data_IF_971485285948
#
_entry.id   IF_971485285948
#
_cell.length_a   1.000
_cell.length_b   1.000
_cell.length_c   1.000
_cell.angle_alpha   90.00
_cell.angle_beta   90.00
_cell.angle_gamma   90.00
#
_symmetry.space_group_name_H-M   'P 1'
#
loop_
_entity.id
_entity.type
_entity.pdbx_description
1 polymer ?
#
# COMPACT_ATOMS: atom_id res chain seq x y z
N UNK A 1 -40.31 -10.85 -33.43
CA UNK A 1 -38.75 -10.73 -33.08
C UNK A 1 -38.18 -10.62 -31.68
N UNK A 2 -37.55 -11.42 -31.06
CA UNK A 2 -37.55 -11.22 -29.54
C UNK A 2 -36.11 -11.09 -29.93
N UNK A 3 -35.64 -9.94 -29.28
CA UNK A 3 -33.94 -9.86 -28.57
C UNK A 3 -33.51 -10.45 -28.00
N UNK A 4 -32.35 -10.85 -27.84
CA UNK A 4 -31.79 -11.68 -27.09
C UNK A 4 -31.15 -10.39 -25.88
N UNK A 5 -30.71 -10.77 -24.83
CA UNK A 5 -30.20 -10.02 -23.51
C UNK A 5 -28.57 -9.68 -24.28
N UNK A 6 -28.02 -8.72 -24.57
CA UNK A 6 -26.70 -7.92 -24.65
C UNK A 6 -25.97 -8.31 -23.59
N UNK A 7 -25.31 -9.25 -23.28
CA UNK A 7 -24.42 -9.17 -22.18
C UNK A 7 -23.27 -8.20 -22.40
N UNK A 8 -23.35 -6.61 -21.98
CA UNK A 8 -22.29 -6.35 -21.62
C UNK A 8 -21.05 -6.49 -21.24
N UNK A 9 -20.14 -6.55 -21.44
CA UNK A 9 -18.77 -6.87 -21.27
C UNK A 9 -18.39 -5.85 -19.92
N UNK A 10 -18.34 -6.14 -18.52
CA UNK A 10 -18.34 -5.57 -17.69
C UNK A 10 -16.89 -4.78 -18.25
N UNK A 11 -16.42 -3.61 -18.32
CA UNK A 11 -15.02 -3.09 -18.29
C UNK A 11 -15.10 -3.23 -16.90
N UNK A 12 -14.29 -4.31 -16.62
CA UNK A 12 -13.46 -4.11 -15.36
C UNK A 12 -12.12 -3.65 -15.91
N UNK A 13 -11.63 -2.52 -15.16
CA UNK A 13 -10.21 -2.39 -15.57
C UNK A 13 -9.16 -3.18 -15.48
N UNK A 14 -8.49 -3.43 -16.58
CA UNK A 14 -7.55 -4.00 -16.66
C UNK A 14 -6.81 -3.73 -15.46
N UNK A 15 -5.96 -4.27 -14.62
CA UNK A 15 -5.29 -3.69 -14.00
C UNK A 15 -3.58 -3.07 -14.51
N UNK A 16 -2.97 -2.17 -14.05
CA UNK A 16 -2.07 -1.53 -14.68
C UNK A 16 -0.70 -2.38 -14.34
N UNK A 17 0.16 -2.30 -15.45
CA UNK A 17 1.13 -3.31 -15.65
C UNK A 17 1.87 -2.97 -14.26
N UNK A 18 2.26 -1.79 -13.39
CA UNK A 18 2.16 -1.29 -12.20
C UNK A 18 1.38 -2.04 -11.18
N UNK A 19 0.14 -2.13 -11.49
CA UNK A 19 -0.58 -3.07 -10.11
C UNK A 19 -0.36 -4.18 -10.59
N UNK A 20 0.26 -5.08 -11.41
CA UNK A 20 0.11 -6.36 -11.79
C UNK A 20 1.47 -6.74 -10.75
N UNK A 21 2.72 -6.11 -11.10
CA UNK A 21 3.67 -6.05 -10.07
C UNK A 21 3.77 -5.98 -9.04
N UNK A 22 2.79 -4.54 -8.28
CA UNK A 22 2.38 -4.40 -6.89
C UNK A 22 2.16 -5.90 -6.53
N UNK A 23 1.04 -6.32 -7.03
CA UNK A 23 0.14 -8.45 -6.55
C UNK A 23 1.03 -8.88 -6.72
N UNK A 24 2.53 -9.30 -7.33
CA UNK A 24 3.16 -10.71 -7.36
C UNK A 24 4.37 -9.95 -5.83
N UNK A 25 4.90 -8.78 -5.86
CA UNK A 25 5.40 -8.39 -4.66
C UNK A 25 4.83 -9.15 -3.30
N UNK A 26 3.60 -8.26 -3.36
CA UNK A 26 2.67 -8.27 -1.97
C UNK A 26 2.73 -9.88 -1.80
N UNK A 27 2.11 -10.72 -3.18
CA UNK A 27 2.00 -11.99 -2.69
C UNK A 27 2.87 -13.07 -2.09
N UNK A 28 4.35 -12.49 -2.70
CA UNK A 28 5.54 -13.34 -2.48
C UNK A 28 6.28 -13.31 -0.96
N UNK A 29 5.50 -11.93 -0.12
CA UNK A 29 6.06 -12.01 1.04
C UNK A 29 4.53 -12.08 1.80
N UNK A 30 3.44 -12.52 1.34
CA UNK A 30 2.45 -12.91 2.48
C UNK A 30 2.54 -14.32 2.95
N UNK A 31 2.34 -14.68 3.74
CA UNK A 31 2.11 -16.16 4.65
C UNK A 31 1.15 -17.39 4.34
N UNK A 32 0.09 -16.52 3.59
CA UNK A 32 -1.12 -17.02 2.81
C UNK A 32 -0.67 -17.22 1.74
N UNK A 33 0.30 -17.20 1.01
CA UNK A 33 0.60 -17.17 -0.72
C UNK A 33 -0.63 -16.22 -1.46
N UNK A 34 -1.16 -15.08 -0.89
CA UNK A 34 -2.02 -14.36 -1.71
C UNK A 34 -3.29 -14.66 -1.85
N UNK A 35 -3.58 -15.57 -0.38
CA UNK A 35 -5.28 -15.93 -0.77
C UNK A 35 -6.37 -14.72 -0.29
N UNK A 36 -5.05 -13.76 0.99
CA UNK A 36 -6.63 -12.94 1.08
C UNK A 36 -6.12 -11.66 0.37
N UNK A 37 -5.24 -11.73 -0.52
CA UNK A 37 -4.68 -10.47 -2.03
C UNK A 37 -6.08 -11.10 -3.03
N UNK A 38 -6.36 -12.30 -2.82
CA UNK A 38 -7.61 -12.78 -3.67
C UNK A 38 -8.77 -12.37 -3.37
N UNK A 39 -9.08 -12.20 -2.29
CA UNK A 39 -10.28 -12.47 -1.40
C UNK A 39 -10.83 -10.39 -1.34
N UNK A 40 -11.65 -10.38 -1.91
CA UNK A 40 -12.23 -9.04 -2.51
C UNK A 40 -12.87 -7.95 -1.04
N UNK A 41 -12.96 -8.83 -0.06
CA UNK A 41 -14.02 -8.76 1.31
C UNK A 41 -12.57 -8.14 2.16
N UNK A 42 -11.90 -8.79 1.74
CA UNK A 42 -10.21 -8.73 3.09
C UNK A 42 -9.89 -7.61 3.03
N UNK A 43 -9.39 -7.09 4.34
CA UNK A 43 -8.55 -5.65 4.71
C UNK A 43 -7.21 -5.67 3.34
N UNK A 44 -6.49 -6.89 3.37
CA UNK A 44 -5.56 -7.05 2.60
C UNK A 44 -5.82 -6.36 1.06
N UNK A 45 -6.63 -7.17 0.43
CA UNK A 45 -7.41 -6.55 -1.06
C UNK A 45 -7.74 -5.08 -1.19
N UNK A 46 -8.58 -5.01 -0.06
CA UNK A 46 -8.22 -3.37 0.14
C UNK A 46 -7.46 -2.59 -0.21
N UNK A 47 -6.65 -2.78 0.90
CA UNK A 47 -5.44 -2.23 0.51
C UNK A 47 -4.65 -2.13 -0.25
N UNK A 48 -4.36 -3.37 -0.78
CA UNK A 48 -3.73 -3.56 -2.46
C UNK A 48 -4.50 -2.62 -3.31
N UNK A 49 -6.07 -2.45 -3.37
CA UNK A 49 -6.52 -1.84 -4.39
C UNK A 49 -6.58 -0.34 -4.40
N UNK A 50 -6.54 0.10 -3.10
CA UNK A 50 -6.13 1.46 -2.72
C UNK A 50 -4.63 1.82 -3.43
N UNK A 51 -3.74 0.83 -3.14
CA UNK A 51 -2.21 1.51 -3.31
C UNK A 51 -2.07 1.47 -4.62
N UNK A 52 -2.74 0.74 -5.61
CA UNK A 52 -2.44 0.11 -6.99
C UNK A 52 -3.68 1.16 -7.40
N UNK A 53 -3.94 2.42 -6.85
CA UNK A 53 -4.82 3.18 -7.77
C UNK A 53 -4.14 4.59 -7.81
N UNK A 54 -2.97 4.08 -6.80
CA UNK A 54 -1.91 5.83 -6.76
C UNK A 54 -1.39 5.96 -7.93
N UNK A 55 -1.38 6.63 -8.83
CA UNK A 55 -0.40 6.86 -9.82
C UNK A 55 1.31 7.65 -9.37
N UNK A 56 1.45 7.07 -8.38
CA UNK A 56 2.83 7.78 -7.65
C UNK A 56 4.16 6.71 -7.73
N UNK A 57 4.85 7.31 -7.81
CA UNK A 57 5.99 6.98 -7.49
C UNK A 57 6.90 6.59 -6.01
N UNK A 58 6.45 5.77 -5.52
CA UNK A 58 7.01 5.73 -4.13
C UNK A 58 8.11 4.60 -3.71
N UNK A 59 9.25 5.01 -3.35
CA UNK A 59 9.88 4.14 -3.05
C UNK A 59 9.73 2.95 -2.26
N UNK A 60 9.99 1.07 -2.39
CA UNK A 60 9.72 0.13 -2.37
C UNK A 60 9.26 0.16 -0.81
N UNK A 61 9.85 0.83 0.36
CA UNK A 61 9.60 0.66 1.56
C UNK A 61 8.73 1.65 1.97
N UNK A 62 8.39 2.78 1.24
CA UNK A 62 7.60 3.42 1.24
C UNK A 62 5.23 2.62 1.10
N UNK A 63 5.91 2.13 -0.55
CA UNK A 63 4.76 0.96 -0.76
C UNK A 63 4.54 -0.25 0.45
N UNK A 64 5.32 -0.78 0.77
CA UNK A 64 5.00 -1.77 1.99
C UNK A 64 5.11 -1.26 2.75
N UNK A 65 5.05 0.21 3.36
CA UNK A 65 4.35 0.69 4.89
C UNK A 65 3.17 1.07 4.53
N UNK A 66 2.99 1.80 3.60
CA UNK A 66 1.61 2.40 3.03
C UNK A 66 0.38 0.85 2.81
N UNK A 67 0.92 -0.14 2.23
CA UNK A 67 -0.14 -1.31 1.95
C UNK A 67 -0.53 -1.92 3.69
N UNK A 68 1.12 -2.37 4.70
CA UNK A 68 0.22 -2.54 5.88
C UNK A 68 -0.53 -1.34 7.16
N UNK A 69 0.04 -0.10 6.73
CA UNK A 69 -0.93 0.98 7.34
C UNK A 69 -2.29 0.62 6.48
N UNK A 70 -2.90 0.61 5.41
CA UNK A 70 -4.03 0.42 4.75
C UNK A 70 -4.66 -0.77 5.18
N UNK A 71 -4.06 -2.04 5.33
CA UNK A 71 -4.50 -3.13 5.44
C UNK A 71 -5.11 -2.79 7.10
N UNK A 72 -4.33 -1.98 8.47
CA UNK A 72 -4.48 -1.84 9.28
C UNK A 72 -5.75 -1.33 9.78
N UNK A 73 -5.98 0.14 8.79
CA UNK A 73 -6.99 0.71 8.55
C UNK A 73 -8.62 -0.08 8.17
N UNK A 74 -8.04 -0.58 7.50
CA UNK A 74 -9.39 -1.44 6.56
C UNK A 74 -9.75 -2.45 7.85
N UNK A 75 -8.84 -2.99 8.39
CA UNK A 75 -9.38 -4.17 9.40
C UNK A 75 -9.64 -4.20 10.43
N UNK A 76 -9.70 -2.61 11.13
CA UNK A 76 -9.90 -2.23 12.01
C UNK A 76 -10.76 -0.96 11.92
N UNK A 77 -11.29 -0.90 10.91
CA UNK A 77 -12.57 0.12 10.50
C UNK A 77 -12.71 1.47 10.76
N UNK A 78 -11.18 2.06 10.26
CA UNK A 78 -10.74 3.10 10.06
C UNK A 78 -10.99 4.47 9.53
N UNK A 79 -12.27 3.88 8.61
CA UNK A 79 -13.38 5.26 8.53
C UNK A 79 -14.29 6.00 9.83
N UNK A 80 -13.80 4.75 11.03
CA UNK A 80 -14.67 5.50 12.14
C UNK A 80 -13.94 5.90 12.92
N UNK A 81 -12.76 5.67 13.00
CA UNK A 81 -11.54 6.42 14.34
C UNK A 81 -12.12 7.88 13.98
N UNK A 82 -11.70 8.24 15.53
CA UNK A 82 -11.99 9.39 15.84
C UNK A 82 -10.93 10.77 15.08
N UNK A 83 -9.90 10.26 15.11
CA UNK A 83 -8.53 11.19 14.52
C UNK A 83 -7.87 9.82 13.02
N UNK A 84 -7.92 10.20 12.22
CA UNK A 84 -7.87 9.78 11.05
C UNK A 84 -6.92 10.43 9.85
N UNK A 85 -6.39 11.47 10.57
CA UNK A 85 -5.70 12.76 9.11
C UNK A 85 -4.42 12.23 8.65
N UNK A 86 -5.04 12.67 7.04
CA UNK A 86 -3.92 11.71 5.89
C UNK A 86 -4.22 10.33 6.11
N UNK A 87 -4.64 9.81 6.67
CA UNK A 87 -4.72 8.14 6.44
C UNK A 87 -5.51 7.75 4.69
N UNK A 88 -5.24 6.76 3.94
CA UNK A 88 -5.08 6.88 2.79
C UNK A 88 -4.92 7.88 1.79
N UNK A 89 -4.20 8.79 2.26
CA UNK A 89 -3.92 10.19 1.47
C UNK A 89 -2.75 10.08 0.34
N UNK A 90 -2.12 10.82 -0.55
CA UNK A 90 -1.16 10.79 -1.18
C UNK A 90 -0.16 11.67 -0.47
N UNK A 91 -0.50 11.52 0.48
CA UNK A 91 0.77 12.38 1.27
C UNK A 91 1.31 11.30 2.07
N UNK A 92 2.84 11.33 2.23
CA UNK A 92 3.90 10.76 2.68
C UNK A 92 3.61 9.83 4.16
N UNK A 93 3.50 8.24 4.22
CA UNK A 93 3.26 7.98 5.42
C UNK A 93 3.47 8.65 6.69
N UNK A 94 4.63 8.80 6.98
CA UNK A 94 5.32 9.48 8.20
C UNK A 94 4.22 10.36 8.65
N UNK A 95 3.35 11.13 7.66
CA UNK A 95 3.05 12.38 8.20
C UNK A 95 1.34 11.91 8.83
N UNK A 96 1.09 10.24 8.45
CA UNK A 96 -0.56 10.32 8.77
C UNK A 96 -0.39 10.22 10.06
N UNK A 97 -1.64 10.35 10.64
CA UNK A 97 -2.01 10.60 12.45
C UNK A 97 -2.04 9.66 12.85
N UNK A 98 -0.81 9.71 13.89
CA UNK A 98 -0.11 8.36 15.09
C UNK A 98 0.65 7.67 14.37
N UNK A 99 1.55 7.75 12.79
CA UNK A 99 2.50 7.27 12.37
C UNK A 99 3.99 8.09 12.68
N UNK A 100 4.65 7.58 13.44
CA UNK A 100 5.72 8.08 13.50
C UNK A 100 6.93 7.21 12.99
N UNK A 101 7.82 8.32 12.39
CA UNK A 101 8.98 7.89 11.61
C UNK A 101 9.68 8.15 12.14
N UNK A 102 10.77 6.86 13.05
CA UNK A 102 12.00 7.15 13.43
C UNK A 102 13.17 7.20 11.68
N UNK A 103 13.52 8.64 11.97
CA UNK A 103 14.88 9.06 11.25
C UNK A 103 16.23 8.62 11.60
N UNK A 104 17.04 7.24 11.69
CA UNK A 104 17.93 7.12 12.37
C UNK A 104 19.05 8.03 11.63
N UNK A 105 19.37 9.17 12.35
CA UNK A 105 20.28 10.18 12.08
C UNK A 105 21.54 9.43 12.44
N UNK A 106 21.27 7.95 12.61
CA UNK A 106 22.74 7.68 13.56
C UNK A 106 23.87 6.55 12.54
N UNK A 107 23.51 6.69 11.27
CA UNK A 107 24.55 6.03 9.96
C UNK A 107 25.63 7.07 10.44
N UNK A 108 27.19 6.54 10.46
CA UNK A 108 28.42 7.11 10.66
C UNK A 108 28.70 7.25 9.21
N UNK A 109 28.12 8.80 8.46
CA UNK A 109 28.61 9.10 7.36
C UNK A 109 30.27 9.19 7.04
N UNK A 110 30.97 9.64 7.89
CA UNK A 110 32.56 9.88 8.09
C UNK A 110 33.12 9.44 9.43
N UNK A 111 34.27 8.91 9.05
CA UNK A 111 35.35 8.53 10.37
C UNK A 111 36.44 9.38 10.21
N UNK A 112 37.26 10.86 10.91
CA UNK A 112 38.17 11.63 10.38
C UNK A 112 39.22 11.42 11.70
N UNK A 113 40.26 10.80 11.39
CA UNK A 113 41.24 10.39 12.40
C UNK A 113 42.76 10.88 12.13
N UNK A 114 42.71 11.91 11.60
CA UNK A 114 43.79 12.38 10.76
C UNK A 114 45.14 12.89 12.04
N UNK A 115 44.62 13.22 13.04
CA UNK A 115 45.54 13.61 14.55
C UNK A 115 45.02 12.78 15.68
N UNK A 116 44.91 11.67 15.21
CA UNK A 116 44.66 10.78 16.53
C UNK A 116 46.02 9.67 16.59
N UNK A 117 46.92 10.40 17.03
CA UNK A 117 47.97 10.90 17.88
C UNK A 117 49.45 9.27 16.90
#
# INVERSE_FOLDING_TARGET
FSLAPTFSPSLQPTLSQNAIQLFEQLKSISLDNGTRLSDETSPQYRAFRWLASEEMDWSNIEILLRYVLATLYFSTGGGNWTQSDNWLSTRASCIWQFVDCVVDDTDVQGLEISANN
#
